data_IF_013960185819
#
_entry.id   IF_013960185819
#
_cell.length_a   1.000
_cell.length_b   1.000
_cell.length_c   1.000
_cell.angle_alpha   90.00
_cell.angle_beta   90.00
_cell.angle_gamma   90.00
#
_symmetry.space_group_name_H-M   'P 1'
#
loop_
_entity.id
_entity.type
_entity.pdbx_description
1 polymer ?
#
# COMPACT_ATOMS: atom_id res chain seq x y z
N UNK A 1 -23.59 -20.09 -19.10
CA UNK A 1 -24.80 -18.99 -18.78
C UNK A 1 -24.65 -17.68 -17.77
N UNK A 2 -24.90 -16.48 -18.22
CA UNK A 2 -24.93 -15.89 -16.90
C UNK A 2 -26.25 -15.90 -16.03
N UNK A 3 -26.31 -15.69 -14.59
CA UNK A 3 -27.39 -15.89 -13.86
C UNK A 3 -27.45 -14.87 -12.98
N UNK A 4 -28.69 -14.33 -12.87
CA UNK A 4 -29.25 -12.90 -12.26
C UNK A 4 -29.25 -13.68 -10.67
N UNK A 5 -29.51 -12.35 -9.97
CA UNK A 5 -29.85 -12.73 -8.70
C UNK A 5 -31.01 -13.06 -8.21
N UNK A 6 -31.99 -12.41 -8.82
CA UNK A 6 -33.42 -12.97 -8.98
C UNK A 6 -33.37 -14.33 -9.46
N UNK A 7 -32.88 -14.52 -10.28
CA UNK A 7 -32.98 -15.97 -10.99
C UNK A 7 -32.43 -17.02 -9.48
N UNK A 8 -31.11 -16.82 -8.96
CA UNK A 8 -30.56 -17.51 -8.28
C UNK A 8 -31.94 -17.46 -7.11
N UNK A 9 -32.62 -16.67 -6.61
CA UNK A 9 -33.23 -16.35 -5.28
C UNK A 9 -34.28 -17.39 -6.00
N UNK A 10 -35.30 -17.02 -6.88
CA UNK A 10 -36.76 -17.48 -7.12
C UNK A 10 -36.35 -19.49 -7.66
N UNK A 11 -35.33 -19.59 -8.06
CA UNK A 11 -35.09 -21.53 -8.31
C UNK A 11 -34.59 -22.10 -7.54
N UNK A 12 -33.97 -21.26 -6.04
CA UNK A 12 -33.27 -21.93 -4.90
C UNK A 12 -32.13 -23.04 -5.51
N UNK A 13 -31.63 -22.69 -6.32
CA UNK A 13 -30.32 -23.87 -6.86
C UNK A 13 -29.87 -23.85 -5.76
N UNK A 14 -28.99 -22.56 -5.64
CA UNK A 14 -28.24 -22.90 -4.05
C UNK A 14 -27.68 -23.41 -3.24
N UNK A 15 -29.46 -23.99 -3.16
CA UNK A 15 -29.10 -24.86 -1.64
C UNK A 15 -28.52 -26.27 -1.88
N UNK A 16 -28.75 -27.09 -3.33
CA UNK A 16 -28.59 -27.81 -3.92
C UNK A 16 -27.15 -27.99 -4.37
N UNK A 17 -26.85 -26.83 -4.87
CA UNK A 17 -24.96 -26.78 -5.01
C UNK A 17 -24.31 -26.74 -3.85
N UNK A 18 -24.90 -25.79 -2.81
CA UNK A 18 -24.41 -26.07 -1.02
C UNK A 18 -24.25 -27.49 -0.52
N UNK A 19 -25.50 -27.86 -0.88
CA UNK A 19 -25.20 -29.61 -0.40
C UNK A 19 -24.18 -30.51 -1.27
N UNK A 20 -23.79 -30.08 -2.41
CA UNK A 20 -22.76 -30.86 -3.15
C UNK A 20 -21.23 -30.34 -3.12
N UNK A 21 -21.62 -29.03 -2.51
CA UNK A 21 -20.32 -28.76 -2.07
C UNK A 21 -19.78 -29.28 -0.27
N UNK A 22 -20.57 -29.51 0.57
CA UNK A 22 -20.61 -29.99 1.72
C UNK A 22 -20.26 -31.68 1.76
N UNK A 23 -21.32 -32.64 1.37
CA UNK A 23 -21.44 -33.50 1.36
C UNK A 23 -20.46 -34.53 1.44
N UNK A 24 -19.65 -35.46 2.14
CA UNK A 24 -18.49 -36.12 1.87
C UNK A 24 -18.33 -37.17 0.98
N UNK A 25 -19.27 -37.95 0.23
CA UNK A 25 -19.60 -39.01 -0.35
C UNK A 25 -19.50 -38.60 -2.02
N UNK A 26 -18.82 -37.02 -1.92
CA UNK A 26 -18.97 -37.15 -3.84
C UNK A 26 -17.88 -36.89 -4.67
N UNK A 27 -17.59 -37.29 -5.40
CA UNK A 27 -16.68 -37.20 -6.45
C UNK A 27 -15.68 -35.88 -6.45
N UNK A 28 -14.21 -35.68 -6.31
CA UNK A 28 -14.04 -34.71 -6.16
C UNK A 28 -13.85 -33.49 -7.35
N UNK A 29 -14.48 -33.95 -8.50
CA UNK A 29 -14.72 -33.20 -9.72
C UNK A 29 -15.81 -32.70 -10.04
N UNK A 30 -16.77 -32.85 -9.22
CA UNK A 30 -18.26 -32.24 -8.91
C UNK A 30 -18.22 -31.22 -8.06
N UNK A 31 -17.40 -31.75 -6.48
CA UNK A 31 -17.33 -30.99 -5.57
C UNK A 31 -16.57 -29.64 -6.15
N UNK A 32 -15.14 -29.51 -6.68
CA UNK A 32 -14.41 -28.30 -6.76
C UNK A 32 -15.98 -28.02 -8.40
N UNK A 33 -16.36 -28.30 -8.72
CA UNK A 33 -17.48 -27.64 -9.82
C UNK A 33 -18.53 -26.43 -9.00
N UNK A 34 -18.57 -27.58 -7.95
CA UNK A 34 -19.67 -26.90 -6.76
C UNK A 34 -19.68 -25.43 -5.90
N UNK A 35 -17.97 -25.96 -5.67
CA UNK A 35 -17.37 -24.79 -4.73
C UNK A 35 -17.06 -23.58 -5.80
N UNK A 36 -16.57 -23.30 -7.33
CA UNK A 36 -16.59 -22.55 -8.78
C UNK A 36 -17.91 -21.91 -8.49
N UNK A 37 -19.16 -22.75 -8.65
CA UNK A 37 -20.44 -21.99 -8.53
C UNK A 37 -20.73 -21.21 -7.29
N UNK A 38 -20.50 -21.94 -6.38
CA UNK A 38 -20.42 -20.84 -4.94
C UNK A 38 -19.86 -19.63 -5.05
N UNK A 39 -18.40 -20.19 -5.13
CA UNK A 39 -17.96 -18.52 -5.12
C UNK A 39 -17.75 -17.37 -6.14
N UNK A 40 -19.04 -18.49 -8.04
CA UNK A 40 -19.21 -17.18 -8.88
C UNK A 40 -20.21 -16.31 -8.30
N UNK A 41 -21.48 -17.51 -7.65
CA UNK A 41 -22.66 -17.32 -7.47
C UNK A 41 -22.62 -16.27 -6.21
N UNK A 42 -21.97 -16.50 -4.92
CA UNK A 42 -21.79 -15.67 -3.44
C UNK A 42 -21.45 -13.93 -4.19
N UNK A 43 -20.51 -14.08 -5.12
CA UNK A 43 -20.04 -12.84 -5.47
C UNK A 43 -21.31 -12.00 -6.21
N UNK A 44 -21.79 -12.33 -6.44
CA UNK A 44 -23.55 -11.80 -7.39
C UNK A 44 -23.95 -10.67 -5.90
N UNK A 45 -23.81 -12.14 -4.82
CA UNK A 45 -25.21 -11.41 -3.36
C UNK A 45 -24.23 -10.28 -2.88
N UNK A 46 -22.81 -10.28 -3.19
CA UNK A 46 -22.28 -9.30 -2.11
C UNK A 46 -21.75 -7.80 -3.43
N UNK A 47 -22.11 -8.07 -4.15
CA UNK A 47 -21.36 -7.22 -5.39
C UNK A 47 -19.93 -6.93 -5.68
N UNK A 48 -18.92 -8.48 -5.30
CA UNK A 48 -18.10 -8.30 -5.68
C UNK A 48 -17.61 -8.88 -6.90
N UNK A 49 -16.31 -8.34 -7.52
CA UNK A 49 -15.42 -8.42 -8.73
C UNK A 49 -14.94 -9.91 -8.84
N UNK A 50 -15.42 -10.85 -9.74
CA UNK A 50 -14.12 -11.87 -9.84
C UNK A 50 -12.90 -11.60 -10.41
N UNK A 51 -12.34 -9.94 -11.47
CA UNK A 51 -11.21 -9.67 -11.11
C UNK A 51 -10.70 -8.85 -10.38
N UNK A 52 -9.75 -9.29 -9.80
CA UNK A 52 -8.57 -8.35 -9.04
C UNK A 52 -8.37 -6.98 -9.22
N UNK A 53 -8.20 -6.98 -10.84
CA UNK A 53 -7.88 -5.65 -11.20
C UNK A 53 -9.11 -4.69 -10.92
N UNK A 54 -10.68 -5.04 -10.77
CA UNK A 54 -11.86 -4.64 -10.92
C UNK A 54 -12.41 -4.35 -9.25
N UNK A 55 -11.21 -5.48 -8.01
CA UNK A 55 -11.74 -4.77 -6.48
C UNK A 55 -11.40 -3.36 -6.81
N UNK A 56 -12.82 -2.79 -6.14
CA UNK A 56 -12.93 -1.23 -5.30
C UNK A 56 -11.52 -1.04 -4.61
N UNK A 57 -10.73 -0.84 -4.79
CA UNK A 57 -9.82 -0.02 -3.50
C UNK A 57 -10.17 1.77 -3.57
N UNK A 58 -10.27 1.63 -1.73
CA UNK A 58 -10.42 2.94 -1.29
C UNK A 58 -9.41 4.00 -1.50
N UNK A 59 -9.60 4.98 -2.39
CA UNK A 59 -8.66 6.16 -1.99
C UNK A 59 -8.85 6.94 -1.73
N UNK A 60 -7.68 7.79 -0.65
CA UNK A 60 -7.87 8.79 -0.20
C UNK A 60 -7.13 9.62 -0.53
N UNK A 61 -7.28 10.69 -0.69
CA UNK A 61 -6.86 11.97 -1.10
C UNK A 61 -5.78 12.31 -0.24
N UNK A 62 -4.62 12.47 -0.51
CA UNK A 62 -3.59 13.11 0.06
C UNK A 62 -2.95 14.42 -0.40
N UNK A 63 -3.56 15.22 0.34
CA UNK A 63 -2.75 16.87 0.46
C UNK A 63 -1.57 16.99 0.79
N UNK A 64 -0.57 17.54 0.12
CA UNK A 64 0.63 17.54 0.50
C UNK A 64 1.39 19.09 1.36
N UNK A 65 0.62 20.28 1.47
CA UNK A 65 0.69 21.20 2.12
C UNK A 65 0.23 20.82 3.69
N UNK A 66 -1.02 19.96 3.47
CA UNK A 66 -1.53 19.90 5.32
C UNK A 66 -0.66 18.49 5.71
N UNK A 67 -0.22 17.80 5.00
CA UNK A 67 0.65 16.80 5.58
C UNK A 67 2.39 17.30 6.32
N UNK A 68 2.82 18.29 5.29
CA UNK A 68 4.01 19.15 5.56
C UNK A 68 3.87 19.76 7.01
N UNK A 69 2.49 20.17 7.26
CA UNK A 69 2.51 21.17 8.65
C UNK A 69 1.99 20.20 9.79
N UNK A 70 1.14 18.66 9.24
CA UNK A 70 1.48 17.99 10.21
C UNK A 70 2.83 17.22 10.72
N UNK A 71 3.77 17.12 9.62
CA UNK A 71 5.41 16.59 10.84
C UNK A 71 5.96 17.38 11.17
N UNK A 72 4.88 19.22 11.00
CA UNK A 72 6.23 20.02 11.73
C UNK A 72 5.96 19.42 13.28
N UNK A 73 4.07 19.80 13.80
CA UNK A 73 3.96 19.29 14.78
C UNK A 73 4.37 17.97 15.33
N UNK A 74 4.47 16.72 14.88
CA UNK A 74 4.62 15.41 15.30
C UNK A 74 6.33 15.43 15.55
N UNK A 75 7.32 16.19 15.39
CA UNK A 75 8.10 16.37 15.53
C UNK A 75 8.53 16.74 17.12
N UNK A 76 7.74 17.81 17.01
CA UNK A 76 7.32 19.07 18.02
C UNK A 76 7.35 17.96 19.32
N UNK A 77 6.41 17.17 19.45
CA UNK A 77 5.56 16.17 20.05
C UNK A 77 6.87 14.86 20.45
N UNK A 78 7.20 14.36 19.65
CA UNK A 78 8.26 13.43 19.79
C UNK A 78 9.60 13.76 20.50
N UNK A 79 9.67 15.08 19.95
CA UNK A 79 10.90 15.31 20.97
C UNK A 79 10.51 15.76 22.31
N UNK A 80 9.40 16.26 22.76
CA UNK A 80 9.45 16.71 23.98
C UNK A 80 8.76 14.72 25.12
N UNK A 81 8.49 14.19 24.16
CA UNK A 81 7.55 12.43 24.98
C UNK A 81 9.42 12.15 25.11
N UNK A 82 10.54 12.50 23.74
CA UNK A 82 11.96 11.72 24.22
C UNK A 82 12.82 12.41 25.14
N UNK A 83 12.15 13.48 25.07
CA UNK A 83 13.04 14.01 26.69
C UNK A 83 12.63 13.85 27.98
N UNK A 84 11.54 13.85 28.32
CA UNK A 84 10.45 12.88 29.15
C UNK A 84 11.10 12.05 29.71
N UNK A 85 10.92 10.95 28.56
CA UNK A 85 11.73 9.99 28.82
C UNK A 85 13.16 9.61 29.39
N UNK A 86 13.78 10.49 29.00
CA UNK A 86 15.16 10.53 29.59
C UNK A 86 15.56 11.28 30.63
N UNK A 87 14.67 11.94 31.39
CA UNK A 87 14.67 12.50 32.85
C UNK A 87 13.74 11.08 33.16
N UNK A 88 13.35 10.03 33.04
CA UNK A 88 12.63 9.19 34.01
C UNK A 88 13.60 7.92 33.93
N UNK A 89 13.97 7.60 32.46
CA UNK A 89 15.63 6.67 33.06
C UNK A 89 16.29 6.65 34.09
N UNK A 90 16.70 7.94 34.09
CA UNK A 90 17.58 8.62 34.97
C UNK A 90 17.52 7.61 36.65
N UNK A 91 16.59 7.22 37.16
CA UNK A 91 15.72 7.52 38.18
C UNK A 91 15.60 5.73 38.37
N UNK A 92 15.51 5.14 37.25
CA UNK A 92 15.35 3.59 37.68
C UNK A 92 16.07 2.55 36.94
N UNK A 93 17.25 2.74 37.33
CA UNK A 93 18.45 1.73 37.22
C UNK A 93 18.40 0.38 37.96
N UNK A 94 17.52 -0.25 37.91
CA UNK A 94 17.30 -1.61 37.84
C UNK A 94 16.41 -2.59 37.60
N UNK A 95 16.48 -2.86 36.13
CA UNK A 95 16.18 -4.06 35.94
C UNK A 95 16.54 -4.47 34.70
N UNK A 96 17.11 -6.03 34.49
CA UNK A 96 18.25 -6.38 33.16
C UNK A 96 17.78 -5.88 31.80
N UNK A 97 18.67 -4.77 31.54
CA UNK A 97 18.61 -4.55 29.52
C UNK A 97 18.68 -5.77 28.94
N UNK A 98 17.49 -5.71 28.45
CA UNK A 98 17.44 -6.83 27.14
C UNK A 98 16.62 -5.82 25.59
N UNK A 99 17.82 -5.26 25.17
CA UNK A 99 17.26 -4.67 23.80
C UNK A 99 15.64 -5.20 22.78
N UNK A 100 15.16 -4.37 23.23
CA UNK A 100 13.54 -4.67 22.36
C UNK A 100 13.97 -5.05 20.82
N UNK A 101 13.58 -6.35 19.93
CA UNK A 101 13.86 -5.59 18.27
C UNK A 101 12.63 -5.44 17.99
N UNK A 102 12.64 -4.44 17.26
CA UNK A 102 11.89 -4.18 16.39
C UNK A 102 11.06 -5.05 15.19
N UNK A 103 10.07 -5.33 15.46
CA UNK A 103 9.42 -6.38 14.40
C UNK A 103 8.88 -5.40 13.24
N UNK A 104 9.26 -6.50 12.61
CA UNK A 104 8.74 -5.56 10.87
C UNK A 104 7.42 -5.88 10.88
N UNK A 105 6.80 -5.07 10.86
CA UNK A 105 5.78 -5.46 9.71
C UNK A 105 5.62 -5.30 8.46
N UNK A 106 4.70 -5.92 8.20
CA UNK A 106 4.83 -6.04 6.38
C UNK A 106 3.82 -5.03 6.19
N UNK A 107 4.21 -3.41 5.00
CA UNK A 107 3.18 -2.62 5.42
C UNK A 107 2.52 -2.76 4.17
N UNK A 108 1.18 -3.20 4.63
CA UNK A 108 0.14 -3.44 4.18
C UNK A 108 -0.74 -2.38 3.47
N UNK A 109 -0.88 -2.10 1.63
CA UNK A 109 -1.70 -0.38 1.36
C UNK A 109 -2.96 -1.06 1.45
N UNK A 110 -3.66 -0.55 2.51
CA UNK A 110 -5.22 -0.67 2.25
C UNK A 110 -6.00 0.45 1.48
N UNK A 111 -4.93 1.58 1.17
CA UNK A 111 -5.71 2.71 0.50
C UNK A 111 -4.48 2.91 -0.65
N UNK A 112 -5.49 3.76 -1.62
CA UNK A 112 -4.49 3.92 -2.74
C UNK A 112 -4.58 5.72 -2.78
N UNK A 113 -2.97 6.25 -2.21
CA UNK A 113 -3.57 8.03 -2.21
C UNK A 113 -3.51 8.41 -4.04
N UNK A 114 -4.25 9.31 -3.61
CA UNK A 114 -5.02 10.88 -5.24
C UNK A 114 -4.24 11.76 -4.61
N UNK A 115 -3.19 12.44 -5.06
CA UNK A 115 -2.61 13.86 -5.04
C UNK A 115 -4.12 14.58 -5.16
N UNK A 116 -4.42 15.99 -4.36
CA UNK A 116 -4.86 16.71 -4.99
C UNK A 116 -4.38 18.17 -5.16
N UNK A 117 -4.24 18.24 -6.71
CA UNK A 117 -3.31 19.05 -7.58
C UNK A 117 -1.94 18.13 -7.91
N UNK A 118 -1.96 16.87 -8.26
CA UNK A 118 -0.67 17.01 -8.96
C UNK A 118 -0.10 17.54 -9.12
N UNK A 119 1.06 18.55 -8.52
CA UNK A 119 2.18 19.55 -9.67
C UNK A 119 2.23 18.81 -10.54
N UNK A 120 2.12 19.10 -12.12
CA UNK A 120 2.45 18.92 -13.01
C UNK A 120 3.41 18.85 -12.83
N UNK A 121 4.38 17.09 -13.03
CA UNK A 121 5.43 16.87 -13.36
C UNK A 121 5.90 17.88 -14.42
N UNK A 122 6.26 18.83 -14.58
CA UNK A 122 6.41 19.79 -15.68
C UNK A 122 7.55 19.81 -15.37
N UNK A 123 8.06 18.90 -16.15
CA UNK A 123 9.95 18.50 -16.80
C UNK A 123 11.03 19.64 -15.99
N UNK A 124 11.51 19.23 -15.28
CA UNK A 124 11.97 20.55 -14.01
C UNK A 124 12.94 20.65 -15.68
N UNK A 125 13.35 21.66 -16.13
CA UNK A 125 14.27 22.26 -17.36
C UNK A 125 15.78 21.78 -16.45
N UNK A 126 16.39 20.96 -17.26
CA UNK A 126 17.93 20.32 -16.22
C UNK A 126 18.05 21.26 -15.66
N UNK A 127 18.97 21.13 -14.36
CA UNK A 127 19.46 22.83 -13.55
C UNK A 127 20.65 22.99 -14.62
N UNK A 128 21.09 24.39 -14.78
CA UNK A 128 21.78 24.45 -15.61
C UNK A 128 23.13 24.29 -14.85
N UNK A 129 23.92 23.58 -15.32
CA UNK A 129 24.83 22.66 -14.75
C UNK A 129 26.27 24.01 -14.28
N UNK A 130 26.45 23.68 -13.45
CA UNK A 130 27.03 24.85 -12.54
C UNK A 130 28.69 25.14 -12.79
N UNK A 131 28.99 25.94 -13.50
CA UNK A 131 30.38 26.33 -14.06
C UNK A 131 31.44 25.75 -13.68
N UNK A 132 31.64 24.73 -13.00
CA UNK A 132 32.73 23.66 -11.66
C UNK A 132 33.64 23.18 -13.08
N UNK A 133 32.76 22.81 -13.73
CA UNK A 133 33.32 21.90 -15.16
C UNK A 133 33.68 22.50 -16.37
N UNK A 134 33.29 23.35 -16.87
CA UNK A 134 33.96 24.94 -17.52
C UNK A 134 35.37 25.38 -17.00
N UNK A 135 35.16 25.34 -15.83
CA UNK A 135 36.84 25.79 -15.45
C UNK A 135 37.94 24.54 -15.97
N UNK A 136 36.99 23.19 -15.22
CA UNK A 136 38.11 21.75 -15.77
C UNK A 136 38.29 21.80 -17.42
N UNK A 137 37.50 22.64 -18.26
CA UNK A 137 37.60 21.71 -19.48
C UNK A 137 38.76 23.15 -20.34
N UNK A 138 38.75 24.02 -19.81
CA UNK A 138 40.03 25.24 -19.84
C UNK A 138 41.10 25.00 -19.70
N UNK A 139 41.37 24.19 -17.65
CA UNK A 139 42.89 24.41 -18.04
C UNK A 139 43.44 22.38 -18.50
N UNK A 140 42.35 21.74 -19.08
CA UNK A 140 42.88 20.40 -19.65
C UNK A 140 43.06 21.01 -21.05
N UNK A 141 42.39 22.01 -21.92
CA UNK A 141 42.59 22.56 -22.97
C UNK A 141 43.73 23.19 -22.92
N UNK A 142 44.28 23.96 -22.45
CA UNK A 142 44.85 25.12 -22.51
C UNK A 142 46.62 24.08 -21.85
N UNK A 143 46.22 23.02 -21.08
CA UNK A 143 47.20 21.90 -21.09
C UNK A 143 48.05 21.07 -22.48
N UNK A 144 46.76 21.06 -23.65
CA UNK A 144 47.19 20.23 -24.50
C UNK A 144 47.62 21.00 -25.63
N UNK A 145 47.65 22.41 -25.43
CA UNK A 145 48.28 23.30 -26.81
C UNK A 145 49.64 23.18 -26.30
N UNK A 146 50.18 22.74 -25.18
CA UNK A 146 51.95 23.08 -24.47
C UNK A 146 52.68 22.25 -24.74
N UNK A 147 52.24 21.00 -26.14
CA UNK A 147 53.16 19.87 -26.18
C UNK A 147 53.30 19.91 -27.64
#
# INVERSE_FOLDING_TARGET
MPVTLEQLRSSQIGFIIRFYNICPGIAERIQRKAEKLVQKWSRLIFNLSDDYRNRPVETVVYDPEAARARNYSDESILRKVNEEMRTEAETSSSTRVRARIPIREPREYRFVPVVKNPVSVESKKKPKYTGVYKRLNRTMTALSRNK
#
